data_IF_530221179777
#
_entry.id   IF_530221179777
#
_cell.length_a   1.000
_cell.length_b   1.000
_cell.length_c   1.000
_cell.angle_alpha   90.00
_cell.angle_beta   90.00
_cell.angle_gamma   90.00
#
_symmetry.space_group_name_H-M   'P 1'
#
loop_
_entity.id
_entity.type
_entity.pdbx_description
1 polymer ?
#
# COMPACT_ATOMS: atom_id res chain seq x y z
N UNK A 1 15.84 33.77 -0.98
CA UNK A 1 15.70 32.44 -1.72
C UNK A 1 14.66 31.95 -0.70
N UNK A 2 13.60 31.01 -1.40
CA UNK A 2 12.72 30.46 -1.06
C UNK A 2 13.45 29.35 -0.18
N UNK A 3 12.74 28.38 1.11
CA UNK A 3 13.67 27.18 1.66
C UNK A 3 12.86 26.61 1.40
N UNK A 4 13.01 25.08 1.00
CA UNK A 4 12.21 23.57 1.09
C UNK A 4 11.73 23.83 2.74
N UNK A 5 11.14 23.69 3.57
CA UNK A 5 10.91 22.96 4.82
C UNK A 5 10.67 21.54 4.84
N UNK A 6 11.94 20.70 5.41
CA UNK A 6 11.34 19.45 5.56
C UNK A 6 10.98 19.61 7.59
N UNK A 7 10.14 18.67 7.94
CA UNK A 7 10.27 18.13 9.25
C UNK A 7 9.46 16.85 9.32
N UNK A 8 10.47 16.20 10.28
CA UNK A 8 10.76 15.00 10.70
C UNK A 8 10.09 14.84 12.42
N UNK A 9 8.78 14.07 12.26
CA UNK A 9 8.55 13.57 13.18
C UNK A 9 8.30 11.72 13.63
N UNK A 10 8.56 11.53 14.54
CA UNK A 10 7.78 10.31 15.18
C UNK A 10 6.47 9.89 14.10
N UNK A 11 5.83 8.82 13.75
CA UNK A 11 4.73 8.58 12.96
C UNK A 11 3.77 8.16 14.12
N UNK A 12 4.18 7.73 14.64
CA UNK A 12 2.75 7.31 15.78
C UNK A 12 2.07 8.66 16.45
N UNK A 13 2.71 9.60 17.21
CA UNK A 13 2.57 10.58 17.76
C UNK A 13 2.65 11.69 16.99
N UNK A 14 2.66 11.83 15.31
CA UNK A 14 2.84 13.25 14.70
C UNK A 14 1.58 14.08 14.37
N UNK A 15 1.03 13.40 13.75
CA UNK A 15 -0.23 13.63 13.24
C UNK A 15 -1.58 13.87 14.20
N UNK A 16 -1.48 12.98 15.42
CA UNK A 16 -2.51 12.93 16.93
C UNK A 16 -2.27 14.20 17.80
N UNK A 17 -1.03 14.53 17.75
CA UNK A 17 -0.15 15.56 18.42
C UNK A 17 -0.01 17.18 18.21
N UNK A 18 -0.34 17.19 16.69
CA UNK A 18 0.14 18.43 15.61
C UNK A 18 -0.94 18.50 14.88
N UNK A 19 -2.25 17.74 14.68
CA UNK A 19 -3.39 17.62 13.81
C UNK A 19 -3.84 19.29 13.77
N UNK A 20 -3.48 19.94 14.86
CA UNK A 20 -4.44 21.66 14.54
C UNK A 20 -3.19 22.24 14.05
N UNK A 21 -1.81 22.40 14.33
CA UNK A 21 -1.07 22.98 13.47
C UNK A 21 -1.07 22.46 12.52
N UNK A 22 -1.06 21.42 12.11
CA UNK A 22 -1.04 20.99 10.16
C UNK A 22 -2.58 21.81 9.44
N UNK A 23 -3.51 21.54 10.40
CA UNK A 23 -4.49 22.65 9.58
C UNK A 23 -4.07 23.64 9.39
N UNK A 24 -3.48 24.50 10.48
CA UNK A 24 -3.52 26.03 10.37
C UNK A 24 -2.10 26.33 9.50
N UNK A 25 -0.92 24.89 8.89
CA UNK A 25 -0.47 25.32 7.86
C UNK A 25 -0.93 25.17 6.65
N UNK A 26 -2.10 24.52 6.46
CA UNK A 26 -2.74 24.57 5.39
C UNK A 26 -3.29 25.63 5.00
N UNK A 27 -4.50 26.25 6.26
CA UNK A 27 -4.62 27.49 5.94
C UNK A 27 -3.47 28.81 5.77
N UNK A 28 -2.24 28.67 6.07
CA UNK A 28 -1.49 29.63 5.96
C UNK A 28 -1.14 29.49 4.25
N UNK A 29 -1.44 28.68 3.77
CA UNK A 29 -0.61 27.96 2.01
C UNK A 29 0.53 27.20 2.20
N UNK A 30 1.14 26.43 3.46
CA UNK A 30 2.35 26.33 3.67
C UNK A 30 2.71 24.76 2.77
N UNK A 31 4.04 24.90 2.17
CA UNK A 31 4.54 24.26 1.38
C UNK A 31 5.50 23.35 1.63
N UNK A 32 6.28 22.13 1.73
CA UNK A 32 7.09 21.21 2.59
C UNK A 32 6.96 19.66 2.35
N UNK A 33 8.04 19.40 3.04
CA UNK A 33 7.78 17.39 3.43
C UNK A 33 7.76 17.74 4.80
N UNK A 34 6.69 16.76 5.13
CA UNK A 34 6.81 15.73 7.07
C UNK A 34 7.00 14.58 6.60
N UNK A 35 7.90 14.18 7.29
CA UNK A 35 8.23 12.58 7.21
C UNK A 35 7.82 11.79 8.26
N UNK A 36 7.35 10.79 8.24
CA UNK A 36 6.65 10.46 9.05
C UNK A 36 7.71 9.24 9.35
N UNK A 37 8.87 9.38 10.57
CA UNK A 37 9.60 8.16 10.92
C UNK A 37 9.46 7.30 11.98
N UNK A 38 9.65 5.82 11.76
CA UNK A 38 9.87 4.95 12.27
C UNK A 38 7.82 4.39 12.42
N UNK A 39 7.34 4.42 11.27
CA UNK A 39 6.49 4.44 10.42
C UNK A 39 5.96 2.63 10.26
N UNK A 40 5.00 2.78 10.40
CA UNK A 40 3.72 1.15 10.45
C UNK A 40 4.23 0.75 11.66
N UNK A 41 3.01 -0.16 11.89
CA UNK A 41 2.32 -1.19 12.59
C UNK A 41 3.15 -2.62 13.29
N UNK A 42 4.29 -2.85 12.20
CA UNK A 42 4.80 -4.20 12.54
C UNK A 42 6.65 -3.82 12.20
N UNK A 43 6.77 -2.79 11.94
CA UNK A 43 8.38 -2.47 12.04
C UNK A 43 8.96 -1.93 13.22
N UNK A 44 8.65 -1.72 14.23
CA UNK A 44 9.62 -1.36 15.29
C UNK A 44 9.33 -2.91 15.63
N UNK A 45 10.85 -2.54 16.44
CA UNK A 45 10.77 -3.60 17.56
C UNK A 45 11.55 -3.55 19.01
N UNK A 46 10.89 -3.94 20.09
CA UNK A 46 11.35 -3.58 21.51
C UNK A 46 10.64 -2.25 22.06
N UNK A 47 10.08 -1.98 21.40
CA UNK A 47 9.23 -0.69 21.62
C UNK A 47 8.23 -0.78 22.18
N UNK A 48 7.14 -0.34 23.21
CA UNK A 48 6.07 0.00 23.40
C UNK A 48 5.06 -0.25 22.38
N UNK A 49 3.77 -0.72 22.27
CA UNK A 49 2.55 -1.22 21.73
C UNK A 49 2.06 0.02 21.18
N UNK A 50 2.41 1.54 22.24
CA UNK A 50 2.17 2.94 21.97
C UNK A 50 2.55 3.47 20.81
N UNK A 51 3.75 3.06 20.43
CA UNK A 51 4.21 3.37 19.35
C UNK A 51 4.45 3.27 18.14
N UNK A 52 4.06 1.83 17.75
CA UNK A 52 3.21 1.43 16.69
C UNK A 52 2.21 2.16 15.80
N UNK A 53 2.60 2.89 15.17
CA UNK A 53 2.05 3.03 14.19
C UNK A 53 0.90 2.64 13.23
N UNK A 54 -0.48 2.75 13.06
CA UNK A 54 -1.35 1.64 12.43
C UNK A 54 -2.51 2.78 11.54
N UNK A 55 -2.25 4.44 12.11
CA UNK A 55 -3.32 5.07 11.10
C UNK A 55 -2.74 6.28 11.26
N UNK A 56 -1.24 6.79 11.02
CA UNK A 56 -1.27 8.56 10.74
C UNK A 56 -1.51 8.80 9.46
N UNK A 57 -1.40 7.78 8.37
CA UNK A 57 -1.88 8.06 6.37
C UNK A 57 -3.77 8.22 6.88
N UNK A 58 -4.71 7.74 7.78
CA UNK A 58 -5.52 8.12 7.85
C UNK A 58 -5.65 9.66 8.23
N UNK A 59 -5.13 9.96 9.51
CA UNK A 59 -5.12 11.34 10.20
C UNK A 59 -4.95 12.29 8.70
N UNK A 60 -3.33 12.29 7.97
CA UNK A 60 -3.07 12.99 7.29
C UNK A 60 -3.72 13.34 6.12
N UNK A 61 -4.39 12.00 5.44
CA UNK A 61 -5.52 12.29 4.59
C UNK A 61 -6.70 12.96 4.86
N UNK A 62 -7.07 13.46 5.95
CA UNK A 62 -8.29 14.41 6.41
C UNK A 62 -8.29 15.27 6.08
N UNK A 63 -6.57 16.39 5.77
CA UNK A 63 -6.37 17.36 5.45
C UNK A 63 -5.94 17.33 4.35
N UNK A 64 -6.82 18.42 3.48
CA UNK A 64 -6.80 18.42 1.97
C UNK A 64 -5.28 18.94 1.20
N UNK A 65 -4.49 20.03 2.55
CA UNK A 65 -3.62 20.25 1.88
C UNK A 65 -2.49 19.35 1.92
N UNK A 66 -2.53 18.17 2.00
CA UNK A 66 -1.39 17.04 2.07
C UNK A 66 -1.64 15.96 0.95
N UNK A 67 -0.84 15.69 0.35
CA UNK A 67 -0.44 14.25 -0.60
C UNK A 67 0.32 13.30 0.51
N UNK A 68 -0.47 12.36 0.56
CA UNK A 68 -0.20 11.21 1.58
C UNK A 68 0.78 9.97 0.73
N UNK A 69 1.73 9.57 1.34
CA UNK A 69 3.10 8.54 0.58
C UNK A 69 3.38 7.50 1.02
N UNK A 70 3.07 6.17 0.69
CA UNK A 70 3.47 5.33 1.81
C UNK A 70 4.76 4.27 0.61
N UNK A 71 5.52 5.05 0.38
CA UNK A 71 6.51 4.60 -0.97
C UNK A 71 7.33 2.98 -0.11
N UNK A 72 7.56 1.96 -0.92
CA UNK A 72 8.58 0.87 -0.74
C UNK A 72 9.83 0.94 -0.48
N UNK A 73 10.49 1.39 -1.75
CA UNK A 73 11.69 1.73 -2.52
C UNK A 73 12.14 3.38 -2.40
N UNK A 74 13.30 3.15 -2.46
CA UNK A 74 14.07 4.37 -2.67
C UNK A 74 14.13 5.25 -3.98
N UNK A 75 13.79 4.24 -4.91
CA UNK A 75 13.49 5.09 -6.21
C UNK A 75 12.32 5.41 -5.92
N UNK A 76 11.03 4.82 -5.68
CA UNK A 76 10.11 5.92 -5.21
C UNK A 76 9.59 7.16 -4.64
N UNK A 77 10.19 7.14 -3.76
CA UNK A 77 11.01 7.88 -2.93
C UNK A 77 11.06 9.41 -3.09
N UNK A 78 12.41 8.97 -4.38
CA UNK A 78 12.95 9.61 -4.95
C UNK A 78 12.51 10.33 -6.60
N UNK A 79 11.39 9.31 -6.98
CA UNK A 79 10.19 10.44 -7.63
C UNK A 79 8.91 11.14 -7.24
N UNK A 80 8.77 10.47 -5.87
CA UNK A 80 7.66 11.23 -5.16
C UNK A 80 8.52 12.77 -4.85
N UNK A 81 9.41 12.93 -4.48
CA UNK A 81 10.34 14.33 -3.64
C UNK A 81 10.76 14.88 -5.04
N UNK A 82 10.89 14.33 -6.48
CA UNK A 82 10.91 14.69 -7.24
C UNK A 82 10.03 15.46 -7.55
N UNK A 83 8.97 14.73 -7.74
CA UNK A 83 7.58 15.59 -8.47
C UNK A 83 6.65 16.55 -7.46
N UNK A 84 6.79 16.62 -5.87
CA UNK A 84 6.58 17.56 -4.87
C UNK A 84 7.70 18.54 -5.02
N UNK A 85 8.54 19.00 -5.14
CA UNK A 85 9.40 19.95 -5.78
C UNK A 85 9.08 20.61 -6.66
N UNK A 86 8.56 19.69 -7.84
CA UNK A 86 7.71 20.24 -8.86
C UNK A 86 6.60 21.13 -8.96
N UNK A 87 5.92 20.26 -8.24
CA UNK A 87 4.57 20.97 -7.61
C UNK A 87 4.47 21.82 -6.69
N UNK A 88 4.98 22.04 -5.48
CA UNK A 88 5.22 23.18 -4.58
C UNK A 88 6.26 24.40 -5.18
N UNK A 89 7.34 24.27 -5.96
CA UNK A 89 8.17 24.92 -6.49
C UNK A 89 8.26 25.34 -7.82
N UNK A 90 7.92 24.61 -8.68
CA UNK A 90 8.30 24.80 -10.40
C UNK A 90 6.89 25.42 -11.06
N UNK A 91 6.95 26.06 -12.10
CA UNK A 91 6.38 27.49 -12.85
C UNK A 91 4.74 27.62 -12.39
N UNK A 92 4.00 26.71 -12.06
CA UNK A 92 2.25 26.51 -11.51
C UNK A 92 3.08 25.92 -10.74
N UNK A 93 2.92 26.99 -9.22
CA UNK A 93 3.05 26.23 -7.81
C UNK A 93 1.63 26.13 -7.00
N UNK A 94 1.81 24.97 -6.52
CA UNK A 94 0.79 24.34 -5.84
C UNK A 94 1.05 24.60 -4.39
N UNK A 95 -0.55 25.19 -2.97
CA UNK A 95 0.04 25.14 -2.06
C UNK A 95 -0.26 23.52 -1.42
N UNK A 96 0.39 22.75 -1.61
CA UNK A 96 0.33 21.42 -0.95
C UNK A 96 1.29 20.86 -0.48
N UNK A 97 1.57 20.23 0.89
CA UNK A 97 2.65 18.98 1.64
C UNK A 97 2.23 17.92 1.58
N UNK A 98 3.59 17.62 1.38
CA UNK A 98 3.91 15.73 1.58
C UNK A 98 3.95 15.35 2.81
N UNK A 99 2.95 13.89 3.11
CA UNK A 99 3.61 13.76 4.11
C UNK A 99 4.01 12.23 3.74
N UNK A 100 5.43 11.88 4.06
CA UNK A 100 6.09 10.79 3.47
C UNK A 100 6.56 9.87 4.51
N UNK A 101 6.14 8.39 4.53
CA UNK A 101 6.27 7.60 5.60
C UNK A 101 7.81 7.00 5.21
N UNK A 102 8.71 6.84 6.31
CA UNK A 102 10.03 5.97 6.11
C UNK A 102 9.98 5.03 7.63
N UNK A 103 10.35 3.67 7.20
CA UNK A 103 10.14 2.64 7.63
C UNK A 103 11.96 2.81 8.87
N UNK A 104 11.54 2.26 9.68
CA UNK A 104 12.36 1.45 10.56
C UNK A 104 13.24 -0.28 10.21
N UNK A 105 13.24 -0.70 10.02
CA UNK A 105 13.09 -2.01 8.82
C UNK A 105 14.17 -1.86 7.92
N UNK A 106 15.51 -2.24 8.29
CA UNK A 106 15.99 -2.78 6.77
C UNK A 106 15.81 -4.11 6.08
N UNK A 107 15.77 -3.77 4.65
CA UNK A 107 15.40 -4.80 3.68
C UNK A 107 16.19 -4.50 1.85
N UNK A 108 16.79 -5.09 1.57
CA UNK A 108 17.22 -4.97 0.33
C UNK A 108 16.47 -3.89 -0.54
N UNK A 109 16.92 -2.62 -1.29
CA UNK A 109 16.54 -2.11 -1.62
C UNK A 109 17.06 -2.75 -3.76
N UNK A 110 15.28 -2.65 -4.37
CA UNK A 110 16.38 -2.75 -5.59
C UNK A 110 16.96 -1.91 -6.15
N UNK A 111 17.41 -1.63 -7.50
CA UNK A 111 17.27 -0.90 -8.06
C UNK A 111 16.10 -0.25 -8.89
N UNK A 112 16.48 0.92 -9.48
CA UNK A 112 15.02 1.47 -10.50
C UNK A 112 15.25 0.64 -11.77
N UNK A 113 13.80 -0.09 -11.70
CA UNK A 113 13.87 -0.72 -13.61
C UNK A 113 14.15 0.10 -14.84
N UNK A 114 15.07 0.00 -16.00
CA UNK A 114 15.06 1.07 -16.86
C UNK A 114 13.52 1.50 -17.42
N UNK A 115 12.57 0.25 -17.14
CA UNK A 115 11.08 0.70 -17.99
C UNK A 115 10.21 1.43 -16.50
N UNK A 116 10.82 1.87 -15.62
CA UNK A 116 9.80 2.42 -14.18
C UNK A 116 8.79 2.90 -14.54
N UNK A 117 7.22 3.13 -14.49
CA UNK A 117 6.26 3.53 -14.57
C UNK A 117 6.36 5.12 -13.27
N UNK A 118 7.47 5.79 -13.50
CA UNK A 118 7.75 7.23 -12.84
C UNK A 118 6.02 8.21 -12.68
N UNK A 119 4.86 7.93 -13.51
CA UNK A 119 4.00 8.57 -13.89
C UNK A 119 2.51 7.59 -12.49
N UNK A 120 2.73 6.36 -12.87
CA UNK A 120 2.35 5.56 -12.02
C UNK A 120 2.44 5.96 -10.41
N UNK A 121 3.95 5.77 -9.71
CA UNK A 121 4.41 6.19 -8.73
C UNK A 121 4.09 7.20 -8.12
N UNK A 122 3.86 8.54 -8.95
CA UNK A 122 3.57 9.78 -8.30
C UNK A 122 1.58 10.03 -8.62
N UNK A 123 1.22 9.20 -9.11
CA UNK A 123 -0.45 8.76 -9.18
C UNK A 123 -0.76 8.08 -8.06
N UNK A 124 0.32 7.10 -6.89
CA UNK A 124 -0.45 6.40 -6.35
C UNK A 124 -0.22 4.80 -6.45
N UNK A 125 0.13 3.97 -7.62
CA UNK A 125 -0.42 3.23 -8.01
C UNK A 125 0.44 2.66 -9.49
N UNK A 126 1.01 1.40 -9.64
CA UNK A 126 2.00 1.02 -10.97
C UNK A 126 2.45 -0.40 -10.02
N UNK A 127 2.35 -0.98 -11.64
CA UNK A 127 2.48 -2.58 -11.86
C UNK A 127 4.52 -2.40 -11.45
N UNK A 128 4.34 -3.46 -10.22
CA UNK A 128 6.06 -3.43 -9.81
C UNK A 128 6.32 -5.21 -10.63
N UNK A 129 5.55 -6.02 -10.31
CA UNK A 129 5.81 -7.28 -11.03
C UNK A 129 4.25 -8.13 -11.26
N UNK A 130 4.27 -8.16 -12.67
CA UNK A 130 3.85 -8.90 -13.61
C UNK A 130 3.68 -10.77 -12.89
N UNK A 131 2.77 -11.40 -13.14
CA UNK A 131 2.84 -12.52 -12.94
C UNK A 131 3.09 -13.66 -14.11
N UNK A 132 3.71 -14.78 -13.93
CA UNK A 132 4.33 -15.20 -14.76
C UNK A 132 3.62 -16.89 -14.86
N UNK A 133 3.36 -17.14 -16.31
CA UNK A 133 3.09 -18.00 -16.59
C UNK A 133 3.77 -19.40 -16.73
N UNK A 134 4.93 -18.99 -16.82
CA UNK A 134 6.53 -20.02 -16.62
C UNK A 134 5.77 -21.11 -15.78
N UNK A 135 5.77 -22.84 -15.96
CA UNK A 135 5.72 -23.39 -15.48
C UNK A 135 4.22 -23.31 -14.71
N UNK A 136 3.13 -22.96 -15.07
CA UNK A 136 1.71 -22.89 -15.04
C UNK A 136 1.24 -23.25 -16.66
N UNK A 137 -0.04 -23.39 -16.60
CA UNK A 137 -1.03 -23.25 -17.62
C UNK A 137 -1.55 -21.75 -17.88
N UNK A 138 -1.98 -21.11 -19.31
CA UNK A 138 -2.40 -20.29 -19.56
C UNK A 138 -4.04 -20.08 -18.88
N UNK A 139 -4.40 -21.14 -18.78
CA UNK A 139 -6.16 -21.57 -18.04
C UNK A 139 -5.37 -20.92 -16.38
N UNK A 140 -4.47 -20.98 -16.08
CA UNK A 140 -4.72 -20.52 -14.60
C UNK A 140 -5.38 -19.26 -14.40
N UNK A 141 -5.61 -19.68 -13.06
CA UNK A 141 -6.48 -18.83 -12.15
C UNK A 141 -5.51 -17.46 -11.57
N UNK A 142 -5.90 -16.11 -12.28
CA UNK A 142 -5.84 -14.85 -11.72
C UNK A 142 -6.06 -14.27 -10.71
N UNK A 143 -4.90 -13.38 -10.10
CA UNK A 143 -5.21 -12.59 -8.88
C UNK A 143 -4.41 -11.25 -8.47
N UNK A 144 -5.35 -10.04 -8.21
CA UNK A 144 -3.77 -9.24 -7.85
C UNK A 144 -3.83 -8.12 -6.49
N UNK A 145 -2.75 -8.02 -6.25
CA UNK A 145 -2.67 -8.11 -4.72
C UNK A 145 -1.77 -6.38 -5.09
N UNK A 146 -2.31 -5.78 -4.18
CA UNK A 146 -1.91 -4.22 -3.91
C UNK A 146 -1.37 -4.08 -2.52
N UNK A 147 -0.58 -3.49 -2.96
CA UNK A 147 0.75 -3.57 -1.65
C UNK A 147 1.24 -2.11 -1.39
N UNK A 148 1.45 -1.15 -0.31
CA UNK A 148 1.95 -0.38 0.15
C UNK A 148 2.77 -0.63 1.19
N UNK A 149 4.24 0.19 0.97
CA UNK A 149 5.36 0.25 1.98
C UNK A 149 5.61 -1.00 2.18
N UNK A 150 6.15 -1.42 3.25
CA UNK A 150 6.98 -2.78 3.66
C UNK A 150 5.50 -3.51 3.54
N UNK A 151 4.54 -3.41 2.91
CA UNK A 151 3.55 -4.60 2.58
C UNK A 151 3.97 -4.84 1.19
N UNK A 152 5.12 -4.40 0.48
CA UNK A 152 5.25 -4.60 -1.12
C UNK A 152 6.26 -6.43 -1.09
N UNK A 153 7.34 -5.92 0.22
CA UNK A 153 8.25 -7.50 -0.25
C UNK A 153 7.02 -8.70 0.42
N UNK A 154 5.71 -8.68 1.38
CA UNK A 154 5.09 -9.44 1.59
C UNK A 154 4.21 -10.01 0.53
N UNK A 155 3.69 -9.14 0.05
CA UNK A 155 2.68 -9.19 -1.59
C UNK A 155 3.99 -10.13 -2.67
N UNK A 156 5.35 -9.92 -2.60
CA UNK A 156 6.05 -10.49 -3.81
C UNK A 156 6.24 -12.02 -3.11
N UNK A 157 5.90 -12.31 -1.70
CA UNK A 157 6.62 -13.63 -1.33
C UNK A 157 4.94 -14.48 -1.18
N UNK A 158 3.88 -13.86 -1.70
CA UNK A 158 2.62 -14.08 -1.49
C UNK A 158 2.40 -14.56 -3.06
N UNK A 159 3.05 -13.77 -3.95
CA UNK A 159 2.71 -14.05 -5.66
C UNK A 159 3.43 -15.57 -5.82
N UNK A 160 4.56 -15.32 -4.89
CA UNK A 160 5.76 -17.04 -4.92
C UNK A 160 5.09 -18.26 -4.81
N UNK A 161 4.42 -18.20 -3.48
CA UNK A 161 3.46 -18.92 -2.70
C UNK A 161 2.34 -19.85 -3.64
N UNK A 162 1.25 -18.49 -4.21
CA UNK A 162 0.49 -18.92 -5.13
C UNK A 162 0.73 -19.40 -6.14
N UNK A 163 1.80 -18.94 -6.85
CA UNK A 163 2.12 -19.80 -8.32
C UNK A 163 2.93 -20.97 -8.12
N UNK A 164 3.77 -21.04 -6.79
CA UNK A 164 4.63 -22.46 -6.34
C UNK A 164 3.86 -23.83 -5.84
N UNK A 165 2.59 -23.03 -4.68
CA UNK A 165 2.07 -24.68 -4.27
C UNK A 165 0.49 -24.17 -5.00
N UNK A 166 -0.24 -23.22 -5.61
CA UNK A 166 -1.44 -23.49 -6.19
C UNK A 166 -1.62 -22.91 -7.50
N UNK A 167 -0.57 -22.86 -8.04
CA UNK A 167 -0.57 -22.59 -9.80
C UNK A 167 -1.70 -21.38 -9.91
N UNK A 168 -1.43 -20.41 -8.91
CA UNK A 168 -2.50 -19.21 -8.96
C UNK A 168 -1.29 -18.04 -9.60
N UNK A 169 -1.68 -17.52 -10.72
CA UNK A 169 -0.86 -16.24 -11.09
C UNK A 169 -1.27 -14.89 -10.78
N UNK A 170 -0.55 -14.56 -9.56
CA UNK A 170 -0.69 -13.17 -9.67
C UNK A 170 -0.05 -11.94 -10.13
N UNK A 171 -0.48 -10.44 -10.05
CA UNK A 171 0.20 -9.48 -10.21
C UNK A 171 -0.16 -8.92 -9.16
N UNK A 172 1.67 -7.82 -8.59
CA UNK A 172 1.70 -7.25 -7.53
C UNK A 172 1.80 -6.03 -8.60
N UNK A 173 1.27 -5.20 -7.40
CA UNK A 173 1.30 -3.39 -8.00
C UNK A 173 1.70 -3.11 -6.19
N UNK A 174 2.43 -1.99 -6.83
CA UNK A 174 2.59 -1.02 -5.46
C UNK A 174 2.00 0.35 -5.10
N UNK A 175 1.21 0.39 -4.27
CA UNK A 175 0.62 1.39 -4.27
C UNK A 175 1.08 2.47 -3.34
N UNK A 176 1.44 3.45 -3.86
CA UNK A 176 2.28 3.96 -3.36
C UNK A 176 1.76 5.72 -2.74
N UNK A 177 0.90 5.69 -2.92
CA UNK A 177 -0.15 6.14 -2.44
C UNK A 177 -2.04 6.48 -2.49
N UNK A 178 -2.66 5.59 -1.23
CA UNK A 178 -3.64 5.46 -1.46
C UNK A 178 -4.23 6.60 -1.18
N UNK A 179 -3.99 7.95 -0.96
CA UNK A 179 -4.68 9.21 -0.81
C UNK A 179 -4.55 9.85 -2.17
N UNK A 180 -3.56 9.73 -3.09
CA UNK A 180 -3.87 10.17 -4.39
C UNK A 180 -4.67 9.75 -5.13
N UNK A 181 -4.79 8.27 -4.63
CA UNK A 181 -5.79 7.24 -5.21
C UNK A 181 -7.19 7.60 -5.01
N UNK A 182 -7.72 7.97 -3.83
CA UNK A 182 -8.73 8.45 -3.33
C UNK A 182 -9.11 9.75 -4.06
N UNK A 183 -8.31 10.94 -4.14
CA UNK A 183 -7.96 12.13 -4.70
C UNK A 183 -8.78 12.04 -5.77
N UNK A 184 -8.01 11.55 -6.44
CA UNK A 184 -8.37 11.09 -8.07
C UNK A 184 -9.69 10.63 -8.72
N UNK A 185 -10.10 9.76 -7.80
CA UNK A 185 -11.46 9.05 -7.59
C UNK A 185 -12.47 10.26 -7.35
N UNK A 186 -12.49 10.84 -5.91
CA UNK A 186 -13.47 12.00 -5.73
C UNK A 186 -13.53 13.36 -6.91
N UNK A 187 -12.22 13.58 -7.60
CA UNK A 187 -12.27 14.98 -8.54
C UNK A 187 -13.52 14.06 -9.36
N UNK A 188 -12.76 12.41 -9.98
CA UNK A 188 -13.97 11.88 -10.73
C UNK A 188 -15.43 11.93 -10.47
N UNK A 189 -15.59 11.30 -9.07
CA UNK A 189 -17.03 11.37 -8.76
C UNK A 189 -17.63 12.70 -9.13
N UNK A 190 -17.11 14.29 -8.72
CA UNK A 190 -17.34 15.55 -8.68
C UNK A 190 -17.83 15.78 -10.25
N UNK A 191 -16.75 15.41 -11.10
CA UNK A 191 -16.61 15.51 -12.32
C UNK A 191 -17.99 14.98 -13.18
N UNK A 192 -18.77 13.47 -12.69
CA UNK A 192 -19.28 13.34 -12.85
C UNK A 192 -21.12 13.70 -12.05
N UNK A 193 -20.73 14.05 -10.97
CA UNK A 193 -21.98 14.85 -10.68
C UNK A 193 -22.53 16.36 -11.19
N UNK A 194 -21.69 16.94 -11.86
CA UNK A 194 -21.65 18.15 -12.36
C UNK A 194 -21.83 17.93 -13.82
N UNK A 195 -21.67 16.87 -14.58
CA UNK A 195 -22.00 16.58 -15.51
C UNK A 195 -22.39 15.21 -15.95
N UNK A 196 -23.80 14.62 -15.07
CA UNK A 196 -23.96 12.85 -15.43
C UNK A 196 -24.18 12.28 -16.50
N UNK A 197 -24.24 13.37 -17.58
CA UNK A 197 -24.44 12.10 -18.91
C UNK A 197 -23.33 12.83 -20.35
N UNK A 198 -21.84 13.39 -19.40
CA UNK A 198 -21.33 13.67 -19.55
C UNK A 198 -20.10 12.30 -20.29
N UNK A 199 -19.14 12.28 -21.56
CA UNK A 199 -17.65 11.60 -21.36
C UNK A 199 -16.83 11.90 -20.55
N UNK A 200 -16.35 10.39 -19.35
CA UNK A 200 -15.39 10.82 -18.25
C UNK A 200 -14.09 10.06 -18.36
N UNK A 201 -13.56 10.48 -18.39
CA UNK A 201 -12.16 9.22 -18.29
C UNK A 201 -12.55 8.11 -17.23
N UNK A 202 -11.84 7.40 -17.12
CA UNK A 202 -11.73 6.46 -16.02
C UNK A 202 -10.96 6.93 -14.86
N UNK A 203 -11.16 6.59 -13.45
CA UNK A 203 -10.17 7.17 -12.61
C UNK A 203 -8.94 6.55 -13.09
N UNK A 204 -7.51 6.33 -12.01
CA UNK A 204 -6.71 5.95 -12.69
C UNK A 204 -6.18 4.65 -12.12
N UNK A 205 -6.63 4.15 -10.65
CA UNK A 205 -7.12 3.16 -10.39
C UNK A 205 -7.63 2.33 -11.44
N UNK A 206 -9.04 2.70 -11.76
CA UNK A 206 -9.79 1.81 -12.68
C UNK A 206 -9.33 1.53 -14.26
N UNK A 207 -8.17 2.44 -14.60
CA UNK A 207 -7.51 2.45 -15.87
C UNK A 207 -6.42 1.45 -15.90
N UNK A 208 -5.97 1.49 -14.63
CA UNK A 208 -4.77 0.40 -14.38
C UNK A 208 -5.26 -1.48 -14.31
N UNK A 209 -6.58 -1.59 -13.68
CA UNK A 209 -6.79 -2.39 -13.19
C UNK A 209 -7.97 -3.44 -14.43
N UNK A 210 -8.59 -2.53 -15.43
CA UNK A 210 -9.59 -2.58 -16.07
C UNK A 210 -9.08 -3.82 -16.95
N UNK A 211 -7.83 -3.84 -17.63
CA UNK A 211 -7.41 -4.75 -18.39
C UNK A 211 -7.15 -6.84 -17.78
N UNK A 212 -7.39 -5.93 -16.26
CA UNK A 212 -6.68 -6.95 -15.18
C UNK A 212 -7.74 -8.19 -14.67
N UNK A 213 -7.32 -9.76 -14.41
CA UNK A 213 -8.55 -10.54 -13.82
C UNK A 213 -8.47 -11.55 -12.71
N UNK A 214 -9.19 -11.59 -11.93
CA UNK A 214 -8.79 -12.22 -10.49
C UNK A 214 -9.44 -11.72 -9.62
N UNK A 215 -9.41 -12.31 -8.27
CA UNK A 215 -10.24 -11.15 -7.04
C UNK A 215 -8.57 -10.19 -6.73
N UNK A 216 -9.34 -8.83 -6.28
CA UNK A 216 -8.09 -7.70 -5.80
C UNK A 216 -8.04 -8.36 -4.35
N UNK A 217 -7.24 -8.62 -3.45
CA UNK A 217 -6.41 -8.46 -2.06
C UNK A 217 -5.56 -7.27 -1.99
N UNK A 218 -5.34 -6.29 -1.23
CA UNK A 218 -4.75 -5.56 -0.75
C UNK A 218 -4.28 -5.52 0.44
N UNK A 219 -3.20 -5.03 0.61
CA UNK A 219 -2.34 -5.03 2.54
C UNK A 219 -1.45 -4.05 2.19
N UNK A 220 -1.91 -3.70 3.96
CA UNK A 220 -0.80 -2.87 4.24
C UNK A 220 -0.48 -2.89 5.84
N UNK A 221 0.66 -1.94 6.27
CA UNK A 221 1.01 -2.35 7.49
C UNK A 221 0.47 -1.09 8.38
N UNK A 222 -0.65 -1.02 7.94
CA UNK A 222 -1.52 -0.02 8.97
C UNK A 222 -2.80 -0.55 8.42
N UNK A 223 -3.91 0.62 9.25
CA UNK A 223 -5.34 -0.21 10.01
C UNK A 223 -5.88 -0.26 9.01
N UNK A 224 -7.05 -1.59 8.20
CA UNK A 224 -7.69 -1.73 6.61
C UNK A 224 -8.47 -0.63 6.19
N UNK A 225 -8.66 0.23 7.47
CA UNK A 225 -9.09 1.78 6.71
C UNK A 225 -8.33 2.96 5.61
N UNK A 226 -6.75 2.19 6.06
CA UNK A 226 -5.98 2.71 4.83
C UNK A 226 -6.01 2.18 3.20
N UNK A 227 -6.38 0.82 3.18
CA UNK A 227 -6.36 0.20 1.65
C UNK A 227 -7.91 0.12 1.58
N UNK A 228 -8.65 0.94 2.22
CA UNK A 228 -10.22 1.33 2.19
C UNK A 228 -10.23 2.17 1.81
N UNK A 229 -9.83 2.84 1.61
CA UNK A 229 -9.53 4.12 0.94
C UNK A 229 -9.89 4.59 -0.48
N UNK A 230 -9.71 3.60 -0.60
CA UNK A 230 -10.37 3.17 -2.74
C UNK A 230 -11.28 2.44 -2.59
N UNK A 231 -12.17 1.97 -1.70
CA UNK A 231 -12.76 0.48 -1.82
C UNK A 231 -13.81 1.37 -3.00
N UNK A 232 -14.36 3.00 -2.99
CA UNK A 232 -15.73 2.94 -4.31
C UNK A 232 -15.25 2.72 -5.38
N UNK A 233 -13.78 2.71 -5.70
CA UNK A 233 -13.42 2.85 -7.25
C UNK A 233 -12.54 1.43 -7.72
N UNK A 234 -12.38 0.76 -7.15
CA UNK A 234 -11.90 -0.83 -7.70
C UNK A 234 -13.19 -1.26 -8.00
N UNK A 235 -12.65 -1.82 -9.36
CA UNK A 235 -13.62 -2.27 -10.33
C UNK A 235 -14.31 -3.71 -9.98
N UNK A 236 -14.00 -4.58 -8.71
CA UNK A 236 -14.67 -5.94 -8.79
C UNK A 236 -14.34 -6.02 -7.33
N UNK A 237 -14.54 -7.66 -6.98
CA UNK A 237 -14.08 -7.82 -5.63
C UNK A 237 -12.91 -7.85 -4.83
N UNK A 238 -13.23 -6.73 -3.37
CA UNK A 238 -12.00 -5.95 -3.18
C UNK A 238 -12.06 -6.66 -1.69
N UNK A 239 -10.99 -7.18 -1.19
CA UNK A 239 -10.65 -7.93 0.06
C UNK A 239 -9.58 -6.85 0.74
N UNK A 240 -9.41 -5.96 2.07
CA UNK A 240 -8.16 -5.87 2.20
C UNK A 240 -7.72 -6.29 3.66
N UNK A 241 -6.25 -6.32 3.63
CA UNK A 241 -5.69 -6.54 5.01
C UNK A 241 -4.97 -5.60 5.44
N UNK A 242 -4.71 -5.56 7.08
CA UNK A 242 -4.37 -4.50 7.73
C UNK A 242 -4.41 -4.85 8.85
N UNK A 243 -3.68 -4.03 10.08
CA UNK A 243 -3.12 -3.79 11.34
C UNK A 243 -4.02 -3.00 12.27
N UNK A 244 -5.20 -3.58 12.38
CA UNK A 244 -6.06 -2.98 13.31
C UNK A 244 -5.83 -3.16 15.10
N UNK A 245 -6.20 -2.22 15.16
CA UNK A 245 -6.02 -2.29 16.84
C UNK A 245 -4.92 -1.92 17.57
N UNK A 246 -4.57 -2.37 18.91
CA UNK A 246 -3.26 -1.65 19.42
C UNK A 246 -1.97 -2.75 18.65
N UNK A 247 -0.30 -2.23 19.40
CA UNK A 247 0.23 -2.85 18.78
C UNK A 247 0.51 -4.08 19.14
N UNK A 248 1.52 -4.62 18.61
CA UNK A 248 1.77 -6.46 19.24
C UNK A 248 3.54 -6.49 19.77
N UNK A 249 3.54 -6.37 20.73
CA UNK A 249 5.19 -6.33 20.92
C UNK A 249 5.80 -7.98 20.24
N UNK A 250 6.07 -7.90 19.45
CA UNK A 250 7.22 -9.32 19.63
C UNK A 250 8.06 -9.14 18.25
N UNK A 251 8.76 -10.03 17.89
CA UNK A 251 9.13 -10.17 16.16
C UNK A 251 8.35 -9.69 15.42
N UNK A 252 8.69 -8.93 13.99
CA UNK A 252 8.07 -8.82 12.90
C UNK A 252 7.37 -9.58 12.53
N UNK A 253 7.97 -10.68 11.79
CA UNK A 253 7.58 -11.57 11.71
C UNK A 253 6.31 -12.06 12.56
N UNK A 254 6.48 -12.39 13.62
CA UNK A 254 5.32 -12.57 14.59
C UNK A 254 4.05 -11.92 14.77
N UNK A 255 4.60 -10.46 14.97
CA UNK A 255 3.08 -9.07 14.63
C UNK A 255 2.66 -9.38 12.97
N UNK A 256 3.24 -9.79 12.18
CA UNK A 256 3.12 -9.81 10.61
C UNK A 256 1.70 -10.69 10.82
N UNK A 257 2.47 -11.77 11.27
CA UNK A 257 1.26 -13.16 11.46
C UNK A 257 -0.08 -12.86 11.90
N UNK A 258 0.31 -12.44 13.53
CA UNK A 258 -0.90 -12.21 14.26
C UNK A 258 -2.06 -11.11 13.71
N UNK A 259 -1.22 -10.33 12.48
CA UNK A 259 -2.46 -9.37 12.01
C UNK A 259 -2.87 -10.14 10.79
N UNK A 260 -2.44 -10.77 10.34
CA UNK A 260 -2.42 -11.63 9.07
C UNK A 260 -2.69 -10.98 7.98
N UNK A 261 -0.98 -10.25 7.73
CA UNK A 261 -0.55 -9.31 7.02
C UNK A 261 0.66 -9.72 6.07
N UNK A 262 1.19 -10.93 6.86
CA UNK A 262 2.47 -11.62 6.13
C UNK A 262 2.35 -12.38 4.56
N UNK A 263 3.43 -13.04 3.78
CA UNK A 263 3.14 -13.53 2.95
C UNK A 263 2.27 -14.64 2.59
N UNK A 264 2.04 -15.56 3.54
CA UNK A 264 1.16 -16.57 3.41
C UNK A 264 -0.16 -16.21 3.76
N UNK A 265 -0.30 -15.44 4.83
CA UNK A 265 -1.70 -14.72 5.12
C UNK A 265 -2.69 -13.94 3.88
N UNK A 266 -1.78 -13.31 2.98
CA UNK A 266 -1.94 -12.85 1.55
C UNK A 266 -2.33 -13.71 0.86
N UNK A 267 -1.46 -14.72 0.50
CA UNK A 267 -1.81 -16.00 -0.41
C UNK A 267 -3.37 -16.72 0.21
N UNK A 268 -3.48 -16.90 1.37
CA UNK A 268 -4.22 -17.27 2.23
C UNK A 268 -5.83 -16.47 1.57
N UNK A 269 -5.83 -15.20 1.90
CA UNK A 269 -6.56 -14.68 1.39
C UNK A 269 -7.43 -14.12 -0.47
N UNK A 270 -6.11 -14.31 -1.01
CA UNK A 270 -6.34 -14.44 -2.48
C UNK A 270 -7.13 -15.95 -3.03
N UNK A 271 -7.04 -16.83 -1.85
CA UNK A 271 -7.38 -18.27 -1.97
C UNK A 271 -8.87 -18.54 -1.82
N UNK A 272 -9.17 -17.67 -0.44
CA UNK A 272 -9.87 -17.27 -0.38
C UNK A 272 -11.20 -16.77 -1.19
N UNK A 273 -11.13 -15.82 -1.77
CA UNK A 273 -11.40 -15.06 -2.86
C UNK A 273 -12.02 -15.53 -4.24
N UNK A 274 -10.91 -16.58 -4.60
CA UNK A 274 -10.77 -17.70 -6.05
C UNK A 274 -11.87 -19.06 -5.21
N UNK A 275 -12.01 -19.17 -3.81
CA UNK A 275 -13.01 -20.26 -3.57
C UNK A 275 -14.10 -19.56 -3.51
N UNK A 276 -14.64 -18.37 -2.83
CA UNK A 276 -15.81 -17.85 -3.02
C UNK A 276 -16.52 -17.71 -4.41
N UNK A 277 -15.56 -17.34 -5.33
CA UNK A 277 -16.25 -17.27 -6.48
C UNK A 277 -16.04 -18.49 -7.35
N UNK A 278 -16.15 -19.42 -6.71
CA UNK A 278 -15.95 -20.90 -7.11
C UNK A 278 -15.15 -21.72 -8.23
N UNK A 279 -14.18 -20.59 -8.44
CA UNK A 279 -12.88 -21.27 -9.45
C UNK A 279 -12.14 -21.79 -8.61
N UNK A 280 -11.41 -22.07 -7.56
CA UNK A 280 -10.73 -23.51 -7.17
C UNK A 280 -11.85 -23.94 -5.89
N UNK A 281 -11.07 -25.23 -5.48
CA UNK A 281 -11.72 -25.94 -3.96
C UNK A 281 -11.90 -25.09 -3.20
N UNK A 282 -13.09 -25.26 -2.54
CA UNK A 282 -12.93 -24.87 -0.77
C UNK A 282 -11.98 -25.43 0.09
N UNK A 283 -12.01 -26.21 -0.18
CA UNK A 283 -10.98 -26.78 0.89
C UNK A 283 -9.06 -26.59 0.82
N UNK A 284 -9.16 -25.74 -0.40
CA UNK A 284 -7.48 -24.75 -0.88
C UNK A 284 -7.58 -23.71 0.05
N UNK A 285 -8.16 -22.77 0.82
CA UNK A 285 -8.06 -21.88 1.55
C UNK A 285 -7.87 -22.64 2.80
N UNK A 286 -9.12 -23.54 3.42
CA UNK A 286 -8.39 -24.67 4.65
C UNK A 286 -6.93 -25.01 4.84
N UNK A 287 -6.48 -25.94 3.41
CA UNK A 287 -5.22 -26.62 3.51
C UNK A 287 -4.14 -25.40 3.63
N UNK A 288 -4.19 -24.41 3.08
CA UNK A 288 -3.22 -23.22 2.76
C UNK A 288 -3.06 -22.70 4.24
N UNK A 289 -4.29 -22.32 5.19
CA UNK A 289 -3.98 -22.07 6.56
C UNK A 289 -3.73 -23.00 7.52
N UNK A 290 -3.73 -24.61 7.21
CA UNK A 290 -3.19 -25.21 8.06
C UNK A 290 -1.44 -25.93 7.67
N UNK A 291 -0.87 -25.57 5.99
CA UNK A 291 -0.20 -25.81 5.64
C UNK A 291 1.02 -24.36 6.44
N UNK A 292 0.51 -23.37 6.13
CA UNK A 292 1.14 -22.15 6.42
C UNK A 292 1.42 -21.84 8.07
N UNK A 293 0.58 -22.50 8.79
CA UNK A 293 0.10 -22.45 10.48
C UNK A 293 -0.21 -21.52 10.49
N UNK A 294 -1.14 -20.83 10.42
CA UNK A 294 -1.75 -18.91 10.52
C UNK A 294 -2.08 -18.66 11.63
N UNK A 295 -2.41 -20.11 12.44
CA UNK A 295 -3.14 -19.84 13.90
C UNK A 295 -1.79 -19.71 14.54
N UNK A 296 -0.27 -19.86 14.00
CA UNK A 296 0.79 -19.77 14.96
C UNK A 296 1.67 -18.30 14.66
N UNK A 297 1.71 -17.95 15.76
CA UNK A 297 2.54 -16.57 15.51
C UNK A 297 3.87 -16.75 15.23
N UNK A 298 4.38 -17.99 15.99
CA UNK A 298 5.92 -18.26 15.44
C UNK A 298 6.28 -18.94 14.35
N UNK A 299 5.08 -18.88 13.25
CA UNK A 299 5.13 -19.72 11.89
C UNK A 299 5.45 -18.23 11.24
N UNK A 300 5.13 -16.75 11.46
CA UNK A 300 5.22 -16.50 10.48
C UNK A 300 6.47 -15.71 9.80
N UNK A 301 6.43 -14.51 8.50
CA UNK A 301 6.87 -14.43 7.36
C UNK A 301 7.44 -12.99 7.78
N UNK A 302 8.75 -13.06 7.41
CA UNK A 302 9.26 -11.24 6.87
C UNK A 302 9.28 -10.80 5.97
N UNK A 303 8.68 -11.93 4.75
CA UNK A 303 8.63 -11.38 3.43
C UNK A 303 10.17 -11.23 2.44
N UNK A 304 11.27 -11.49 3.15
CA UNK A 304 12.76 -11.66 2.93
C UNK A 304 12.57 -13.24 1.81
N UNK A 305 12.61 -13.52 0.58
CA UNK A 305 13.22 -13.96 -0.45
C UNK A 305 15.04 -14.18 -0.32
N UNK A 306 15.37 -15.63 -0.40
CA UNK A 306 16.16 -16.58 0.31
C UNK A 306 17.57 -15.86 -0.24
N UNK A 307 17.46 -15.08 -1.45
CA UNK A 307 18.71 -13.91 -1.40
C UNK A 307 19.11 -13.09 -0.35
N UNK A 308 18.21 -13.12 0.50
CA UNK A 308 18.51 -11.90 1.73
C UNK A 308 19.15 -12.23 3.08
N UNK A 309 20.11 -13.44 3.01
CA UNK A 309 20.50 -14.14 4.05
C UNK A 309 23.00 -13.67 3.86
#
# INVERSE_FOLDING_TARGET
EPMVPIYVFYSMFGFQRTGDAMWAAGDQLARGFVIGATAGRTTLTGEGTQHMDGHSPILASTNTAFAVYDPAYGYELAHIVRDGLRRMYGEKPEDIMYYLTVYNEPYVQPAEPEDVDAEGIVKGMYLLRPGSFEGVGQDARRAQILASGVGVPWALEAQQLLKKDYGVVADVWSVTSWGELRRDGLAHDKAKFNDPFGEHAPTWLESKLAGTQGPIVAVSDYMHAVPDLIRPWVPREYTTLGADGFGFSDTRAAARRYYNIDGPSIAVAVLQQLAYKGEIPREWPVEAAERYRLDDVSAGTSGKTGDDE
#
